data_IF_914597324392
#
_entry.id   IF_914597324392
#
_cell.length_a   1.000
_cell.length_b   1.000
_cell.length_c   1.000
_cell.angle_alpha   90.00
_cell.angle_beta   90.00
_cell.angle_gamma   90.00
#
_symmetry.space_group_name_H-M   'P 1'
#
loop_
_entity.id
_entity.type
_entity.pdbx_description
1 polymer ?
#
# COMPACT_ATOMS: atom_id res chain seq x y z
N UNK A 1 43.06 53.33 -15.99
CA UNK A 1 43.13 52.41 -15.27
C UNK A 1 42.50 51.20 -15.70
N UNK A 2 43.38 49.76 -15.62
CA UNK A 2 43.22 48.82 -16.26
C UNK A 2 42.06 47.91 -15.89
N UNK A 3 41.41 47.51 -16.67
CA UNK A 3 40.39 46.24 -16.29
C UNK A 3 40.54 45.07 -15.74
N UNK A 4 40.42 44.98 -14.14
CA UNK A 4 40.85 43.40 -13.60
C UNK A 4 39.92 42.23 -14.66
N UNK A 5 40.50 41.39 -15.49
CA UNK A 5 40.02 40.24 -15.53
C UNK A 5 39.67 39.41 -14.79
N UNK A 6 38.28 38.96 -14.01
CA UNK A 6 37.69 38.62 -12.99
C UNK A 6 37.74 36.86 -13.55
N UNK A 7 38.81 36.51 -12.77
CA UNK A 7 39.09 34.50 -13.44
C UNK A 7 37.84 33.41 -12.78
N UNK A 8 37.33 33.60 -13.63
CA UNK A 8 36.23 32.29 -13.72
C UNK A 8 36.64 31.39 -12.95
N UNK A 9 36.00 31.49 -11.90
CA UNK A 9 36.51 30.11 -10.88
C UNK A 9 35.88 29.18 -11.35
N UNK A 10 36.55 28.44 -11.80
CA UNK A 10 36.24 27.20 -12.18
C UNK A 10 35.71 26.20 -10.68
N UNK A 11 34.41 25.75 -10.74
CA UNK A 11 34.05 25.29 -9.90
C UNK A 11 34.36 23.38 -10.40
N UNK A 12 34.92 22.80 -9.55
CA UNK A 12 35.32 21.62 -9.76
C UNK A 12 33.90 20.69 -9.59
N UNK A 13 33.91 20.31 -10.61
CA UNK A 13 32.29 19.19 -11.00
C UNK A 13 32.59 18.43 -9.38
N UNK A 14 31.85 18.50 -8.64
CA UNK A 14 31.41 17.86 -7.56
C UNK A 14 31.33 16.21 -7.68
N UNK A 15 31.88 15.32 -7.78
CA UNK A 15 31.84 13.43 -7.66
C UNK A 15 30.53 13.42 -7.32
N UNK A 16 29.48 12.94 -8.51
CA UNK A 16 28.42 12.20 -8.31
C UNK A 16 28.83 11.05 -7.57
N UNK A 17 27.98 10.50 -6.39
CA UNK A 17 28.22 9.64 -6.06
C UNK A 17 27.67 8.23 -6.46
N UNK A 18 28.57 7.06 -6.47
CA UNK A 18 28.99 6.00 -7.28
C UNK A 18 26.87 5.33 -7.16
N UNK A 19 26.37 4.99 -8.08
CA UNK A 19 25.34 4.40 -7.88
C UNK A 19 25.31 3.70 -7.05
N UNK A 20 24.34 3.53 -5.60
CA UNK A 20 24.02 3.01 -4.28
C UNK A 20 23.82 0.94 -5.01
N UNK A 21 23.59 0.94 -5.88
CA UNK A 21 23.08 -0.68 -6.82
C UNK A 21 24.04 -0.92 -7.78
N UNK A 22 24.13 -2.11 -8.19
CA UNK A 22 24.31 -2.28 -9.79
C UNK A 22 22.99 -2.16 -10.33
N UNK A 23 23.63 -1.69 -11.59
CA UNK A 23 21.99 -1.38 -12.63
C UNK A 23 20.90 -2.60 -12.88
N UNK A 24 21.64 -3.64 -12.91
CA UNK A 24 20.88 -5.13 -12.78
C UNK A 24 19.94 -5.21 -11.25
N UNK A 25 20.60 -5.31 -10.04
CA UNK A 25 20.01 -5.38 -8.93
C UNK A 25 19.05 -4.11 -8.76
N UNK A 26 18.94 -2.82 -9.53
CA UNK A 26 18.20 -1.81 -9.52
C UNK A 26 16.95 -2.35 -10.19
N UNK A 27 16.76 -2.77 -11.03
CA UNK A 27 15.95 -3.20 -12.18
C UNK A 27 15.31 -4.51 -11.27
N UNK A 28 15.83 -5.10 -11.17
CA UNK A 28 15.16 -6.59 -10.03
C UNK A 28 14.29 -5.86 -8.99
N UNK A 29 14.76 -5.03 -7.77
CA UNK A 29 14.29 -4.38 -6.84
C UNK A 29 13.32 -3.78 -7.65
N UNK A 30 12.83 -2.51 -8.87
CA UNK A 30 12.25 -2.07 -9.50
C UNK A 30 10.92 -3.11 -9.50
N UNK A 31 11.66 -4.54 -10.28
CA UNK A 31 10.02 -5.38 -10.83
C UNK A 31 9.72 -5.90 -9.26
N UNK A 32 10.67 -6.37 -8.50
CA UNK A 32 9.92 -6.67 -7.26
C UNK A 32 8.92 -6.18 -6.00
N UNK A 33 9.27 -4.38 -6.76
CA UNK A 33 8.41 -3.33 -5.61
C UNK A 33 7.14 -3.18 -6.56
N UNK A 34 7.68 -3.30 -7.80
CA UNK A 34 6.19 -2.87 -8.65
C UNK A 34 4.97 -4.19 -8.96
N UNK A 35 6.03 -5.34 -8.98
CA UNK A 35 5.14 -6.39 -9.10
C UNK A 35 4.25 -6.72 -7.89
N UNK A 36 4.86 -6.83 -6.78
CA UNK A 36 4.25 -7.43 -5.49
C UNK A 36 3.48 -6.07 -4.95
N UNK A 37 3.96 -4.85 -4.83
CA UNK A 37 2.95 -3.78 -4.87
C UNK A 37 1.29 -3.84 -5.63
N UNK A 38 2.07 -4.22 -6.80
CA UNK A 38 0.65 -4.06 -7.90
C UNK A 38 -0.40 -5.15 -7.30
N UNK A 39 0.40 -6.60 -6.96
CA UNK A 39 -0.30 -7.61 -7.00
C UNK A 39 -1.01 -7.55 -5.05
N UNK A 40 -0.29 -6.84 -4.51
CA UNK A 40 -1.27 -5.80 -2.99
C UNK A 40 -1.83 -5.11 -3.39
N UNK A 41 -1.93 -3.82 -4.10
CA UNK A 41 -3.08 -3.27 -4.63
C UNK A 41 -4.38 -3.77 -5.34
N UNK A 42 -4.49 -4.21 -6.60
CA UNK A 42 -4.95 -5.59 -6.92
C UNK A 42 -6.02 -6.06 -6.56
N UNK A 43 -5.20 -6.84 -5.20
CA UNK A 43 -5.93 -7.49 -4.41
C UNK A 43 -6.97 -7.10 -3.23
N UNK A 44 -6.30 -5.71 -2.40
CA UNK A 44 -7.01 -5.13 -1.78
C UNK A 44 -8.49 -4.20 -2.03
N UNK A 45 -8.13 -4.31 -3.61
CA UNK A 45 -9.24 -3.39 -4.25
C UNK A 45 -10.28 -4.67 -4.51
N UNK A 46 -9.50 -6.02 -5.05
CA UNK A 46 -10.88 -7.39 -5.37
C UNK A 46 -11.53 -7.61 -3.75
N UNK A 47 -10.95 -7.64 -2.62
CA UNK A 47 -11.13 -7.62 -1.47
C UNK A 47 -12.19 -6.26 -0.98
N UNK A 48 -12.37 -5.77 -0.90
CA UNK A 48 -13.18 -4.09 -0.42
C UNK A 48 -14.26 -4.46 -1.84
N UNK A 49 -14.23 -4.86 -2.89
CA UNK A 49 -15.34 -4.80 -3.99
C UNK A 49 -15.78 -6.30 -3.73
N UNK A 50 -15.24 -7.47 -3.47
CA UNK A 50 -16.35 -8.63 -3.03
C UNK A 50 -17.21 -8.62 -1.66
N UNK A 51 -16.58 -8.19 -1.37
CA UNK A 51 -17.35 -7.01 0.39
C UNK A 51 -18.35 -6.25 0.37
N UNK A 52 -17.67 -4.93 -0.63
CA UNK A 52 -18.93 -4.05 -0.69
C UNK A 52 -20.04 -5.14 -1.72
N UNK A 53 -19.47 -5.59 -2.76
CA UNK A 53 -20.91 -6.58 -3.30
C UNK A 53 -21.70 -7.70 -2.37
N UNK A 54 -20.93 -8.19 -1.17
CA UNK A 54 -21.55 -9.27 -0.47
C UNK A 54 -22.76 -8.40 0.39
N UNK A 55 -22.18 -7.06 1.29
CA UNK A 55 -22.89 -6.22 1.64
C UNK A 55 -24.40 -5.82 0.93
N UNK A 56 -24.09 -4.95 -0.37
CA UNK A 56 -25.00 -4.93 -1.27
C UNK A 56 -26.22 -5.75 -1.32
N UNK A 57 -25.74 -7.03 -1.69
CA UNK A 57 -27.01 -8.49 -1.94
C UNK A 57 -27.16 -8.93 -0.86
N UNK A 58 -26.72 -8.29 0.65
CA UNK A 58 -27.59 -9.11 1.76
C UNK A 58 -26.51 -10.35 2.25
N UNK A 59 -25.51 -10.61 1.94
CA UNK A 59 -25.10 -11.92 1.65
C UNK A 59 -25.16 -12.12 2.94
N UNK A 60 -25.70 -13.53 3.69
CA UNK A 60 -25.62 -14.02 4.99
C UNK A 60 -25.00 -14.05 5.69
N UNK A 61 -23.69 -14.25 5.07
CA UNK A 61 -22.37 -14.35 5.57
C UNK A 61 -21.14 -13.79 5.17
N UNK A 62 -20.20 -12.70 5.71
CA UNK A 62 -19.08 -11.86 5.21
C UNK A 62 -17.97 -12.51 5.67
N UNK A 63 -16.66 -12.95 5.12
CA UNK A 63 -15.92 -12.93 6.13
C UNK A 63 -14.58 -11.29 5.71
N UNK A 64 -14.28 -11.27 6.49
CA UNK A 64 -13.46 -9.73 6.56
C UNK A 64 -11.90 -9.53 7.05
N UNK A 65 -10.80 -9.30 7.00
CA UNK A 65 -9.39 -8.77 7.28
C UNK A 65 -9.21 -7.67 7.79
N UNK A 66 -8.51 -7.45 8.80
CA UNK A 66 -8.21 -6.17 9.21
C UNK A 66 -7.69 -5.15 8.60
N UNK A 67 -6.59 -6.02 7.67
CA UNK A 67 -5.96 -5.11 6.54
C UNK A 67 -6.12 -4.50 5.29
N UNK A 68 -7.34 -5.02 4.87
CA UNK A 68 -8.50 -4.62 3.82
C UNK A 68 -8.26 -3.05 3.32
N UNK A 69 -9.36 -2.54 4.43
CA UNK A 69 -9.12 -1.13 4.00
C UNK A 69 -7.72 -0.20 3.70
N UNK A 70 -6.93 -0.90 4.12
CA UNK A 70 -5.59 -0.20 3.53
C UNK A 70 -4.60 -0.95 2.64
N UNK A 71 -4.72 -2.22 2.60
CA UNK A 71 -3.86 -2.85 1.78
C UNK A 71 -3.39 -2.27 0.18
N UNK A 72 -4.66 -1.40 -0.49
CA UNK A 72 -4.71 -0.69 -1.93
C UNK A 72 -3.56 0.55 -1.48
N UNK A 73 -3.65 1.40 -0.59
CA UNK A 73 -2.80 2.26 -0.84
C UNK A 73 -1.17 1.91 -0.22
N UNK A 74 -1.21 1.22 0.85
CA UNK A 74 0.00 0.36 0.83
C UNK A 74 0.99 -0.14 -0.05
N UNK A 75 -0.19 -1.06 -1.50
CA UNK A 75 0.22 -1.64 -2.23
C UNK A 75 0.97 -0.79 -3.61
N UNK A 76 -0.24 0.38 -3.81
CA UNK A 76 0.34 1.53 -4.75
C UNK A 76 1.29 2.38 -4.28
N UNK A 77 1.76 2.46 -2.98
CA UNK A 77 2.63 3.28 -2.56
C UNK A 77 3.94 2.31 -3.00
N UNK A 78 4.24 1.02 -2.56
CA UNK A 78 5.46 0.08 -3.11
C UNK A 78 5.69 0.17 -4.81
N UNK A 79 4.49 0.25 -5.19
CA UNK A 79 4.63 0.50 -6.76
C UNK A 79 5.19 1.36 -7.18
N UNK A 80 4.65 2.72 -6.61
CA UNK A 80 5.54 3.77 -6.73
C UNK A 80 7.01 3.75 -6.63
N UNK A 81 7.12 2.96 -5.55
CA UNK A 81 8.50 3.04 -5.13
C UNK A 81 8.82 2.26 -6.44
N UNK A 82 8.78 0.83 -6.86
CA UNK A 82 9.48 0.04 -8.14
C UNK A 82 9.57 1.16 -9.40
N UNK A 83 8.68 2.06 -9.59
CA UNK A 83 8.41 2.68 -10.78
C UNK A 83 9.19 4.08 -10.43
N UNK A 84 9.68 4.08 -9.21
CA UNK A 84 10.49 5.39 -8.90
C UNK A 84 12.17 4.95 -9.22
N UNK A 85 12.29 3.50 -8.96
CA UNK A 85 13.09 3.10 -9.06
C UNK A 85 14.11 2.73 -10.47
N UNK A 86 13.11 3.09 -11.36
CA UNK A 86 13.74 2.97 -12.83
C UNK A 86 13.63 4.17 -13.78
N UNK A 87 13.66 5.62 -13.07
CA UNK A 87 13.70 7.05 -13.53
C UNK A 87 14.80 7.16 -13.56
N UNK A 88 15.75 7.57 -14.59
CA UNK A 88 16.92 8.28 -14.64
C UNK A 88 17.20 9.04 -13.64
N UNK A 89 18.31 9.24 -12.58
CA UNK A 89 19.01 10.31 -11.59
C UNK A 89 18.81 12.13 -12.57
N UNK A 90 17.85 12.74 -13.04
CA UNK A 90 17.97 13.44 -14.18
C UNK A 90 18.48 14.92 -13.12
N UNK A 91 19.65 15.37 -13.51
CA UNK A 91 20.59 16.08 -13.13
C UNK A 91 20.11 17.71 -12.78
N UNK A 92 18.53 18.10 -13.95
CA UNK A 92 17.82 19.18 -13.64
C UNK A 92 16.92 19.37 -12.41
N UNK A 93 16.92 20.33 -11.87
CA UNK A 93 16.58 21.33 -10.41
C UNK A 93 14.78 20.84 -10.33
N UNK A 94 14.30 20.98 -11.66
CA UNK A 94 12.90 20.97 -11.60
C UNK A 94 12.80 19.37 -11.73
N UNK A 95 13.62 18.28 -11.60
CA UNK A 95 13.25 16.57 -11.83
C UNK A 95 13.28 16.62 -10.30
N UNK A 96 14.21 17.16 -9.32
CA UNK A 96 14.44 17.16 -8.18
C UNK A 96 13.18 17.27 -7.11
N UNK A 97 12.79 18.32 -7.45
CA UNK A 97 11.34 19.33 -6.82
C UNK A 97 10.47 18.29 -7.20
N UNK A 98 10.24 17.24 -8.26
CA UNK A 98 9.10 16.28 -8.51
C UNK A 98 9.21 15.15 -8.16
N UNK A 99 10.61 14.73 -8.11
CA UNK A 99 11.03 13.45 -7.51
C UNK A 99 11.18 13.90 -5.59
N UNK A 100 11.06 14.82 -4.92
CA UNK A 100 10.68 15.47 -3.36
C UNK A 100 9.20 15.31 -3.52
N UNK A 101 8.50 15.69 -4.19
CA UNK A 101 7.04 15.70 -4.20
C UNK A 101 6.31 14.29 -4.18
N UNK A 102 6.87 13.25 -5.14
CA UNK A 102 6.79 11.90 -5.48
C UNK A 102 7.07 11.19 -4.25
N UNK A 103 7.91 11.45 -3.68
CA UNK A 103 8.80 10.84 -2.11
C UNK A 103 7.61 10.87 -1.20
N UNK A 104 7.36 12.17 -0.84
CA UNK A 104 5.87 12.64 0.02
C UNK A 104 5.43 11.81 0.27
N UNK A 105 5.08 12.46 -1.44
CA UNK A 105 2.92 11.23 -1.64
C UNK A 105 3.06 9.60 -1.50
N UNK A 106 4.41 9.18 -1.80
CA UNK A 106 4.46 7.51 -1.39
C UNK A 106 4.95 7.11 -0.34
N UNK A 107 5.70 7.94 0.38
CA UNK A 107 5.43 7.92 2.00
C UNK A 107 3.87 8.57 2.69
N UNK A 108 3.55 9.38 2.34
CA UNK A 108 1.90 9.62 2.63
C UNK A 108 0.89 8.31 2.23
N UNK A 109 1.16 8.08 0.91
CA UNK A 109 0.47 6.60 1.03
C UNK A 109 0.53 5.75 1.57
N UNK A 110 1.91 5.05 1.77
CA UNK A 110 2.08 3.99 2.50
C UNK A 110 1.77 4.48 4.30
N UNK A 111 1.85 5.66 4.77
CA UNK A 111 1.58 5.78 6.16
C UNK A 111 -0.03 5.69 6.16
N UNK A 112 -0.94 6.56 5.30
CA UNK A 112 -2.66 6.23 5.49
C UNK A 112 -2.54 5.07 5.05
N UNK A 113 -2.08 4.23 4.23
CA UNK A 113 -2.84 2.82 3.71
C UNK A 113 -2.08 1.99 5.80
N UNK A 114 -0.88 2.12 6.40
CA UNK A 114 -0.38 1.39 7.41
C UNK A 114 -1.74 1.91 8.72
N UNK A 115 -2.40 3.24 8.79
CA UNK A 115 -2.91 3.53 9.54
C UNK A 115 -4.63 2.69 9.36
N UNK A 116 -4.99 3.15 8.26
CA UNK A 116 -6.05 2.23 7.94
C UNK A 116 -6.17 0.83 7.68
N UNK A 117 -4.69 0.05 8.33
CA UNK A 117 -4.57 -1.46 8.12
C UNK A 117 -4.82 -1.66 9.78
N UNK A 118 -4.37 -0.72 10.38
CA UNK A 118 -4.47 -0.84 11.68
C UNK A 118 -5.90 -0.35 12.81
N UNK A 119 -6.45 0.81 11.84
CA UNK A 119 -7.48 1.00 12.35
C UNK A 119 -8.90 -0.26 11.71
N UNK A 120 -8.53 -0.94 10.67
CA UNK A 120 -8.96 -1.68 10.21
C UNK A 120 -10.35 -2.44 10.85
N UNK A 121 -9.95 -2.87 11.49
CA UNK A 121 -11.19 -3.46 12.62
C UNK A 121 -12.11 -3.02 13.19
N UNK A 122 -11.58 -1.70 13.70
CA UNK A 122 -12.68 -0.52 14.03
C UNK A 122 -14.06 -0.28 13.02
N UNK A 123 -13.04 0.08 11.60
CA UNK A 123 -13.62 0.42 10.71
C UNK A 123 -15.06 -0.74 10.31
N UNK A 124 -14.57 -1.97 10.09
CA UNK A 124 -15.30 -2.88 9.71
C UNK A 124 -16.30 -3.65 10.73
N UNK A 125 -15.96 -3.56 12.00
CA UNK A 125 -16.62 -3.79 13.22
C UNK A 125 -17.82 -2.15 13.14
N UNK A 126 -17.60 -1.12 13.12
CA UNK A 126 -18.55 0.01 12.80
C UNK A 126 -19.06 -0.27 11.22
N UNK A 127 -19.15 -0.57 10.82
CA UNK A 127 -19.61 -0.59 9.38
C UNK A 127 -20.91 -2.01 9.09
N UNK A 128 -20.52 -2.83 10.23
CA UNK A 128 -20.77 -4.32 10.08
C UNK A 128 -22.31 -3.81 10.78
N UNK A 129 -21.91 -3.35 12.18
CA UNK A 129 -22.77 -3.05 12.99
C UNK A 129 -24.34 -1.99 12.28
N UNK A 130 -23.41 -1.08 11.45
CA UNK A 130 -24.37 -0.40 10.75
C UNK A 130 -25.33 -1.16 9.57
N UNK A 131 -24.99 -2.33 9.36
CA UNK A 131 -25.60 -3.12 8.60
C UNK A 131 -26.18 -4.42 9.04
N UNK A 132 -26.41 -4.81 10.58
CA UNK A 132 -26.98 -5.38 11.41
C UNK A 132 -26.51 -7.08 11.31
N UNK A 133 -24.80 -6.93 11.04
CA UNK A 133 -24.23 -7.98 11.06
C UNK A 133 -23.70 -8.28 12.56
N UNK A 134 -23.85 -9.22 12.95
CA UNK A 134 -22.68 -9.94 14.34
C UNK A 134 -21.43 -10.40 13.75
N UNK A 135 -20.64 -10.59 14.36
CA UNK A 135 -19.12 -11.00 14.78
C UNK A 135 -19.74 -12.32 15.26
N UNK A 136 -19.35 -13.55 14.47
CA UNK A 136 -19.21 -14.69 14.79
C UNK A 136 -18.18 -15.25 15.62
N UNK A 137 -17.77 -15.51 16.95
CA UNK A 137 -16.56 -16.11 17.37
C UNK A 137 -16.04 -17.44 16.70
N UNK A 138 -15.78 -17.36 15.37
CA UNK A 138 -14.86 -18.45 15.32
C UNK A 138 -13.65 -18.66 15.10
N UNK A 139 -13.56 -19.31 16.28
CA UNK A 139 -12.02 -19.94 16.98
C UNK A 139 -11.71 -20.87 15.74
N UNK A 140 -11.09 -20.28 14.95
CA UNK A 140 -10.90 -20.91 13.73
C UNK A 140 -9.44 -21.44 14.35
N UNK A 141 -8.33 -22.23 15.35
CA UNK A 141 -7.05 -22.82 15.24
C UNK A 141 -5.98 -22.59 14.67
N UNK A 142 -6.28 -21.94 13.55
CA UNK A 142 -5.10 -22.07 12.78
C UNK A 142 -5.15 -20.20 11.54
N UNK A 143 -6.11 -19.50 12.02
CA UNK A 143 -6.39 -18.28 11.13
C UNK A 143 -6.67 -16.93 11.98
N UNK A 144 -5.68 -16.29 12.61
CA UNK A 144 -5.99 -15.03 13.21
C UNK A 144 -6.46 -14.10 12.58
N UNK A 145 -6.42 -13.83 11.47
CA UNK A 145 -6.54 -12.44 10.54
C UNK A 145 -7.97 -12.05 10.11
N UNK A 146 -8.97 -13.41 9.82
CA UNK A 146 -10.38 -12.95 9.76
C UNK A 146 -11.04 -13.18 10.55
N UNK A 147 -12.36 -12.10 10.17
CA UNK A 147 -13.18 -12.25 11.30
C UNK A 147 -14.52 -12.62 9.93
N UNK A 148 -15.68 -13.27 10.61
CA UNK A 148 -16.52 -13.92 9.90
C UNK A 148 -17.32 -13.34 10.46
N UNK A 149 -18.50 -12.68 9.44
CA UNK A 149 -20.01 -11.90 9.89
C UNK A 149 -21.50 -12.57 9.87
N UNK A 150 -22.39 -12.99 10.62
CA UNK A 150 -23.57 -13.10 9.94
C UNK A 150 -24.29 -12.04 10.09
N UNK A 151 -25.31 -12.35 9.22
CA UNK A 151 -26.70 -11.33 9.14
C UNK A 151 -27.07 -11.51 10.45
N UNK A 152 -28.39 -10.81 11.16
CA UNK A 152 -29.01 -10.85 12.07
C UNK A 152 -30.12 -12.39 11.68
N UNK A 153 -30.53 -12.47 11.38
CA UNK A 153 -31.40 -13.41 10.83
C UNK A 153 -30.85 -14.81 10.11
N UNK A 154 -29.44 -14.62 9.97
CA UNK A 154 -28.75 -15.76 9.73
C UNK A 154 -28.11 -16.79 11.35
N UNK A 155 -28.09 -18.19 11.11
CA UNK A 155 -27.08 -18.84 11.82
C UNK A 155 -25.35 -18.12 11.64
N UNK A 156 -24.81 -18.39 12.48
CA UNK A 156 -23.25 -18.30 12.92
C UNK A 156 -22.79 -19.70 12.38
N UNK A 157 -21.55 -19.81 11.23
CA UNK A 157 -21.35 -21.20 11.16
C UNK A 157 -20.68 -21.99 11.92
N UNK A 158 -21.06 -22.95 11.83
CA UNK A 158 -20.54 -24.27 12.67
C UNK A 158 -19.37 -24.29 12.35
N UNK A 159 -18.02 -24.36 13.34
CA UNK A 159 -16.51 -25.20 12.92
C UNK A 159 -16.95 -26.15 13.13
N UNK A 160 -17.13 -27.25 11.80
CA UNK A 160 -16.57 -28.66 11.76
C UNK A 160 -15.09 -28.68 12.57
N UNK A 161 -15.35 -29.60 13.97
CA UNK A 161 -14.49 -30.00 14.47
C UNK A 161 -13.40 -31.26 13.73
N UNK A 162 -14.01 -31.49 12.64
CA UNK A 162 -13.41 -33.03 12.03
C UNK A 162 -12.19 -32.87 10.50
N UNK A 163 -11.55 -31.32 10.11
CA UNK A 163 -10.65 -31.48 9.39
C UNK A 163 -9.36 -30.72 10.20
#
# INVERSE_FOLDING_TARGET
>A
MKPKTQRRRTTKPVPVPDPLLSPWKRIAAAAAFAVGGGGCAYWGIHDISVFVNALANGAPIIETQSAMPGLPLMGFGLFAIGASLLLPAASTTRFRLVQERAAVAILLSLLVGAVLSLAGSLIINAMMDGFDYRSCEVRHGRRMTFVTWAARDAECPKVDADR
#
